data_IF_957664877380
#
_entry.id   IF_957664877380
#
_cell.length_a   1.000
_cell.length_b   1.000
_cell.length_c   1.000
_cell.angle_alpha   90.00
_cell.angle_beta   90.00
_cell.angle_gamma   90.00
#
_symmetry.space_group_name_H-M   'P 1'
#
loop_
_entity.id
_entity.type
_entity.pdbx_description
1 polymer ?
#
# COMPACT_ATOMS: atom_id res chain seq x y z
N UNK A 1 10.26 -4.14 21.55
CA UNK A 1 9.78 -3.53 20.91
C UNK A 1 10.19 -3.57 19.49
N UNK A 2 9.12 -3.91 18.20
CA UNK A 2 9.79 -3.76 16.44
C UNK A 2 9.53 -2.41 16.63
N UNK A 3 10.31 -1.56 15.83
CA UNK A 3 10.42 -0.14 15.50
C UNK A 3 9.59 -0.15 14.77
N UNK A 4 8.47 0.30 14.41
CA UNK A 4 7.76 0.83 13.26
C UNK A 4 8.04 2.01 12.73
N UNK A 5 7.45 2.29 11.04
CA UNK A 5 7.86 3.12 10.28
C UNK A 5 6.70 3.71 9.23
N UNK A 6 6.53 4.73 8.75
CA UNK A 6 4.81 5.05 8.05
C UNK A 6 5.74 4.76 6.20
N UNK A 7 5.13 4.19 5.79
CA UNK A 7 5.36 3.35 4.19
C UNK A 7 4.22 3.84 3.59
N UNK A 8 4.52 4.97 3.11
CA UNK A 8 3.51 5.60 1.57
C UNK A 8 3.50 4.10 0.50
N UNK A 9 2.54 3.94 0.02
CA UNK A 9 2.30 2.40 -0.69
C UNK A 9 1.29 3.09 -2.01
N UNK A 10 1.78 2.98 -3.10
CA UNK A 10 1.01 3.44 -4.12
C UNK A 10 -0.02 1.90 -4.72
N UNK A 11 -1.33 2.66 -4.09
CA UNK A 11 -2.03 1.14 -4.94
C UNK A 11 -3.14 1.66 -6.25
N UNK A 12 -2.92 0.91 -6.84
CA UNK A 12 -4.13 0.83 -8.10
C UNK A 12 -5.25 0.11 -8.37
N UNK A 13 -6.25 0.70 -8.21
CA UNK A 13 -7.69 -0.30 -7.95
C UNK A 13 -8.42 0.08 -9.25
N UNK A 14 -8.39 -1.33 -10.35
CA UNK A 14 -9.35 -0.99 -11.16
C UNK A 14 -10.96 -1.68 -10.66
N UNK A 15 -12.02 -0.36 -10.66
CA UNK A 15 -13.16 -0.58 -10.79
C UNK A 15 -13.98 -1.90 -12.12
N UNK A 16 -15.06 -2.22 -12.16
CA UNK A 16 -15.47 -2.76 -12.59
C UNK A 16 -16.27 -1.89 -13.86
N UNK A 17 -15.84 -1.00 -14.01
CA UNK A 17 -16.56 -0.26 -14.65
C UNK A 17 -15.83 0.59 -15.83
N UNK A 18 -14.42 0.22 -15.56
CA UNK A 18 -12.94 0.41 -16.63
C UNK A 18 -12.41 1.64 -16.13
N UNK A 19 -12.76 2.39 -14.69
CA UNK A 19 -11.87 3.96 -13.96
C UNK A 19 -10.91 2.89 -13.34
N UNK A 20 -9.80 3.28 -13.52
CA UNK A 20 -8.50 3.01 -12.35
C UNK A 20 -7.95 4.45 -11.62
N UNK A 21 -8.50 4.08 -10.26
CA UNK A 21 -8.28 5.14 -9.21
C UNK A 21 -6.80 4.29 -8.50
N UNK A 22 -6.09 6.09 -8.39
CA UNK A 22 -4.60 5.52 -7.73
C UNK A 22 -4.87 5.95 -6.33
N UNK A 23 -4.51 5.20 -5.24
CA UNK A 23 -4.36 5.40 -3.73
C UNK A 23 -2.64 5.41 -3.48
N UNK A 24 -2.70 6.31 -2.38
CA UNK A 24 -1.30 6.50 -1.99
C UNK A 24 -1.90 6.38 -0.11
N UNK A 25 -2.10 5.26 0.16
CA UNK A 25 -2.35 5.01 1.68
C UNK A 25 -0.72 5.04 2.33
N UNK A 26 -0.66 5.48 3.30
CA UNK A 26 -0.14 5.55 4.92
C UNK A 26 -0.30 4.60 6.08
N UNK A 27 1.26 3.26 5.71
CA UNK A 27 1.02 2.23 6.28
C UNK A 27 2.15 2.18 7.25
N UNK A 28 1.93 1.68 8.44
CA UNK A 28 2.55 1.67 9.49
C UNK A 28 3.10 0.12 9.56
N UNK A 29 4.29 -0.34 9.17
CA UNK A 29 5.20 -1.18 9.33
C UNK A 29 6.48 -1.17 9.46
N UNK A 30 7.30 -2.32 10.30
CA UNK A 30 8.34 -2.71 10.36
C UNK A 30 9.46 -2.61 9.54
N UNK A 31 8.71 -2.70 7.95
CA UNK A 31 9.44 -3.46 6.94
C UNK A 31 8.51 -2.75 5.77
N UNK A 32 8.92 -2.91 4.52
CA UNK A 32 8.79 -2.29 3.08
C UNK A 32 7.98 -3.53 2.60
N UNK A 33 8.33 -4.73 3.28
CA UNK A 33 7.50 -6.33 2.92
C UNK A 33 5.82 -6.35 3.57
N UNK A 34 6.23 -5.72 4.69
CA UNK A 34 5.03 -5.80 5.60
C UNK A 34 4.26 -4.83 5.04
N UNK A 35 4.84 -3.90 4.90
CA UNK A 35 3.69 -2.63 4.11
C UNK A 35 3.05 -2.98 3.29
N UNK A 36 3.70 -3.56 2.01
CA UNK A 36 3.15 -3.88 1.13
C UNK A 36 2.25 -5.12 1.60
N UNK A 37 2.41 -6.41 2.36
CA UNK A 37 1.08 -6.94 2.83
C UNK A 37 0.33 -6.64 3.10
N UNK A 38 0.14 -5.61 4.14
CA UNK A 38 -1.00 -4.93 4.70
C UNK A 38 -1.89 -4.38 3.86
N UNK A 39 -0.76 -3.24 2.40
CA UNK A 39 -1.64 -3.05 1.26
C UNK A 39 -2.10 -3.71 0.22
N UNK A 40 -2.14 -5.07 0.41
CA UNK A 40 -2.07 -6.06 -0.36
C UNK A 40 -3.55 -6.95 0.26
N UNK A 41 -3.75 -6.73 1.43
CA UNK A 41 -4.56 -7.14 2.53
C UNK A 41 -5.64 -6.24 2.15
N UNK A 42 -5.67 -4.98 2.56
CA UNK A 42 -6.25 -3.43 2.52
C UNK A 42 -7.30 -3.38 1.34
N UNK A 43 -6.44 -4.06 0.07
CA UNK A 43 -6.73 -3.78 -1.03
C UNK A 43 -6.59 -4.78 -2.26
N UNK A 44 -7.60 -5.80 -1.72
CA UNK A 44 -7.24 -7.15 -2.44
C UNK A 44 -7.58 -6.95 -3.96
N UNK A 45 -8.64 -6.13 -3.89
CA UNK A 45 -9.18 -5.52 -5.73
C UNK A 45 -7.72 -4.53 -6.65
N UNK A 46 -6.67 -4.22 -5.68
CA UNK A 46 -5.89 -3.00 -5.70
C UNK A 46 -4.69 -3.94 -6.41
N UNK A 47 -4.09 -3.04 -7.45
CA UNK A 47 -2.08 -3.56 -7.77
C UNK A 47 -1.75 -3.01 -6.64
N UNK A 48 -0.83 -3.53 -5.98
CA UNK A 48 0.10 -2.53 -4.94
C UNK A 48 1.29 -2.71 -6.03
N UNK A 49 1.93 -1.26 -6.15
CA UNK A 49 3.11 -0.88 -7.06
C UNK A 49 4.07 -0.34 -6.38
N UNK A 50 3.82 0.20 -5.21
CA UNK A 50 5.18 1.24 -5.13
C UNK A 50 5.25 0.89 -3.59
N UNK A 51 6.02 0.78 -2.86
CA UNK A 51 5.94 1.38 -1.08
C UNK A 51 7.47 1.97 -1.39
N UNK A 52 7.47 3.22 -0.43
CA UNK A 52 8.86 4.13 -0.30
C UNK A 52 7.94 4.80 1.53
N UNK A 53 9.47 3.99 1.94
CA UNK A 53 9.55 5.07 3.29
C UNK A 53 9.47 6.67 3.59
N UNK A 54 8.44 6.66 4.17
CA UNK A 54 7.87 8.19 4.35
C UNK A 54 9.17 8.56 5.75
N UNK A 55 10.18 9.81 5.12
CA UNK A 55 10.79 10.28 5.94
C UNK A 55 10.33 11.07 7.14
#
# INVERSE_FOLDING_TARGET
>A
MATTHKFSVMVVIKDNHGVSRTLTPIIEASSDIEARRIAEAQYPNGSVRTVSKVK
#
